data_IF_836199432555
#
_entry.id   IF_836199432555
#
_cell.length_a   1.000
_cell.length_b   1.000
_cell.length_c   1.000
_cell.angle_alpha   90.00
_cell.angle_beta   90.00
_cell.angle_gamma   90.00
#
_symmetry.space_group_name_H-M   'P 1'
#
loop_
_entity.id
_entity.type
_entity.pdbx_description
1 polymer ?
#
# COMPACT_ATOMS: atom_id res chain seq x y z
N UNK A 1 -21.65 -10.83 -82.63
CA UNK A 1 -22.61 -11.24 -81.70
C UNK A 1 -21.29 -12.07 -80.60
N UNK A 2 -21.77 -10.90 -79.42
CA UNK A 2 -20.83 -11.04 -78.17
C UNK A 2 -21.48 -10.87 -77.12
N UNK A 3 -21.45 -12.31 -76.38
CA UNK A 3 -21.96 -12.53 -75.00
C UNK A 3 -20.93 -12.09 -74.08
N UNK A 4 -21.43 -11.44 -73.83
CA UNK A 4 -21.22 -11.03 -71.95
C UNK A 4 -21.52 -11.57 -70.75
N UNK A 5 -20.66 -12.10 -70.23
CA UNK A 5 -20.53 -12.65 -69.30
C UNK A 5 -20.31 -12.03 -67.91
N UNK A 6 -21.68 -11.15 -67.33
CA UNK A 6 -21.09 -10.72 -65.90
C UNK A 6 -20.98 -11.79 -64.63
N UNK A 7 -19.39 -11.33 -64.48
CA UNK A 7 -18.86 -12.03 -63.31
C UNK A 7 -19.34 -11.23 -61.94
N UNK A 8 -20.43 -11.93 -60.96
CA UNK A 8 -21.11 -11.44 -60.12
C UNK A 8 -20.28 -11.59 -58.73
N UNK A 9 -19.27 -10.63 -58.45
CA UNK A 9 -18.30 -10.83 -57.26
C UNK A 9 -19.27 -10.77 -55.90
N UNK A 10 -19.54 -11.89 -55.35
CA UNK A 10 -20.34 -11.72 -53.92
C UNK A 10 -19.30 -11.28 -52.83
N UNK A 11 -19.15 -10.09 -52.23
CA UNK A 11 -18.47 -9.54 -51.23
C UNK A 11 -19.17 -9.94 -49.90
N UNK A 12 -19.06 -11.65 -49.65
CA UNK A 12 -19.37 -11.43 -48.21
C UNK A 12 -17.98 -10.82 -47.23
N UNK A 13 -19.01 -10.01 -46.76
CA UNK A 13 -18.53 -9.36 -45.57
C UNK A 13 -18.93 -10.14 -44.08
N UNK A 14 -17.42 -10.66 -43.97
CA UNK A 14 -17.52 -11.83 -43.06
C UNK A 14 -17.64 -10.71 -41.49
N UNK A 15 -18.93 -10.10 -40.67
CA UNK A 15 -19.18 -9.68 -39.93
C UNK A 15 -18.42 -10.61 -38.28
N UNK A 16 -17.29 -10.62 -38.45
CA UNK A 16 -17.14 -11.14 -36.83
C UNK A 16 -17.17 -10.47 -35.83
N UNK A 17 -18.84 -11.23 -35.55
CA UNK A 17 -19.29 -10.72 -34.30
C UNK A 17 -18.20 -11.02 -33.09
N UNK A 18 -17.87 -9.84 -32.04
CA UNK A 18 -17.13 -9.81 -31.09
C UNK A 18 -18.09 -10.52 -30.05
N UNK A 19 -17.57 -11.74 -29.50
CA UNK A 19 -18.38 -12.36 -29.01
C UNK A 19 -17.88 -11.58 -27.35
N UNK A 20 -18.42 -10.53 -26.24
CA UNK A 20 -17.93 -9.90 -25.42
C UNK A 20 -17.33 -11.37 -24.26
N UNK A 21 -16.60 -12.08 -24.83
CA UNK A 21 -16.14 -13.24 -23.71
C UNK A 21 -16.45 -12.52 -22.16
N UNK A 22 -16.40 -13.09 -20.60
CA UNK A 22 -16.71 -13.20 -19.74
C UNK A 22 -15.37 -11.96 -19.12
N UNK A 23 -16.10 -10.90 -19.10
CA UNK A 23 -15.59 -9.65 -18.14
C UNK A 23 -15.05 -9.99 -16.93
N UNK A 24 -14.64 -11.43 -16.48
CA UNK A 24 -14.85 -11.63 -14.76
C UNK A 24 -13.92 -11.95 -14.41
N UNK A 25 -12.68 -12.11 -15.14
CA UNK A 25 -11.42 -12.88 -14.43
C UNK A 25 -10.33 -12.25 -14.56
N UNK A 26 -10.09 -11.66 -15.69
CA UNK A 26 -9.05 -10.85 -16.00
C UNK A 26 -8.60 -9.50 -15.08
N UNK A 27 -9.81 -8.55 -15.01
CA UNK A 27 -9.45 -7.19 -14.03
C UNK A 27 -8.97 -7.60 -12.77
N UNK A 28 -9.28 -8.96 -11.96
CA UNK A 28 -8.69 -8.90 -10.64
C UNK A 28 -7.65 -9.71 -10.82
N UNK A 29 -7.01 -10.17 -11.68
CA UNK A 29 -5.89 -10.65 -11.92
C UNK A 29 -5.02 -9.47 -12.02
N UNK A 30 -5.70 -8.52 -12.82
CA UNK A 30 -4.54 -7.50 -13.15
C UNK A 30 -4.29 -6.45 -11.49
N UNK A 31 -5.39 -6.43 -11.29
CA UNK A 31 -5.24 -5.42 -9.90
C UNK A 31 -4.37 -6.42 -8.71
N UNK A 32 -4.40 -7.32 -8.76
CA UNK A 32 -3.44 -8.24 -8.01
C UNK A 32 -2.23 -8.42 -8.39
N UNK A 33 -1.55 -7.99 -9.72
CA UNK A 33 -0.77 -8.30 -10.06
C UNK A 33 0.23 -6.51 -10.30
N UNK A 34 -0.72 -5.95 -10.19
CA UNK A 34 -0.15 -4.47 -9.81
C UNK A 34 0.03 -3.86 -8.49
N UNK A 35 -0.50 -4.76 -7.49
CA UNK A 35 -0.40 -4.53 -6.41
C UNK A 35 1.16 -5.84 -6.03
N UNK A 36 1.33 -6.36 -6.60
CA UNK A 36 2.51 -7.49 -6.43
C UNK A 36 3.58 -6.80 -6.64
N UNK A 37 3.48 -5.56 -7.65
CA UNK A 37 4.63 -4.89 -8.30
C UNK A 37 4.82 -3.97 -7.57
N UNK A 38 3.66 -3.22 -7.03
CA UNK A 38 4.42 -1.76 -6.19
C UNK A 38 4.61 -2.97 -4.47
N UNK A 39 4.16 -4.03 -4.25
CA UNK A 39 4.97 -4.33 -3.23
C UNK A 39 6.78 -4.60 -2.85
N UNK A 40 6.90 -5.36 -4.11
CA UNK A 40 8.45 -5.68 -4.28
C UNK A 40 9.37 -4.54 -4.67
N UNK A 41 8.66 -3.14 -5.16
CA UNK A 41 9.71 -2.14 -5.02
C UNK A 41 9.86 -1.14 -3.72
N UNK A 42 9.25 -2.02 -2.30
CA UNK A 42 9.64 -1.50 -1.19
C UNK A 42 10.93 -2.04 -1.03
N UNK A 43 10.65 -2.99 -1.40
CA UNK A 43 12.32 -3.96 -0.81
C UNK A 43 13.82 -3.26 -2.11
N UNK A 44 13.19 -2.43 -2.89
CA UNK A 44 14.31 -1.13 -3.62
C UNK A 44 14.97 -0.89 -2.57
N UNK A 45 15.99 -0.43 -2.30
CA UNK A 45 16.57 0.64 -1.12
C UNK A 45 17.93 0.90 -2.20
N UNK A 46 18.63 2.32 -1.53
CA UNK A 46 19.37 2.51 -1.82
C UNK A 46 21.03 2.19 -1.47
N UNK A 47 20.53 1.38 -0.20
CA UNK A 47 21.78 0.66 0.59
C UNK A 47 21.36 -0.85 0.40
N UNK A 48 22.13 -1.98 1.43
CA UNK A 48 21.73 -3.09 1.22
C UNK A 48 20.60 -3.38 2.34
N UNK A 49 19.69 -4.02 2.54
CA UNK A 49 18.61 -4.34 3.65
C UNK A 49 19.12 -4.45 4.55
N UNK A 50 19.15 -4.13 5.90
CA UNK A 50 19.69 -4.27 7.12
C UNK A 50 18.39 -5.57 8.07
N UNK A 51 18.82 -7.13 7.32
CA UNK A 51 17.55 -7.40 7.69
C UNK A 51 17.50 -7.95 9.08
N UNK A 52 18.69 -8.27 9.72
CA UNK A 52 18.38 -8.58 10.85
C UNK A 52 18.78 -6.89 11.95
N UNK A 53 18.46 -6.10 11.38
CA UNK A 53 18.18 -4.87 12.27
C UNK A 53 16.78 -5.03 12.51
N UNK A 54 15.61 -5.36 12.02
CA UNK A 54 14.47 -4.56 11.98
C UNK A 54 13.79 -5.81 12.80
N UNK A 55 13.06 -5.08 13.56
CA UNK A 55 12.59 -6.53 14.58
C UNK A 55 11.18 -5.93 15.09
N UNK A 56 10.76 -5.11 14.62
CA UNK A 56 8.92 -4.60 14.92
C UNK A 56 8.30 -3.84 13.60
N UNK A 57 7.24 -3.56 13.86
CA UNK A 57 5.79 -3.11 12.65
C UNK A 57 5.62 -1.99 13.69
N UNK A 58 5.89 -0.87 13.58
CA UNK A 58 4.78 0.03 14.26
C UNK A 58 3.82 0.85 13.41
N UNK A 59 2.71 0.76 13.36
CA UNK A 59 1.11 1.55 13.04
C UNK A 59 1.05 2.30 13.29
N UNK A 60 0.66 3.73 12.67
CA UNK A 60 -0.15 4.85 13.12
C UNK A 60 -0.88 5.66 12.34
N UNK A 61 -1.36 6.71 12.86
CA UNK A 61 -2.29 7.63 11.65
C UNK A 61 -1.42 8.96 11.72
N UNK A 62 -1.26 10.00 10.82
CA UNK A 62 -1.18 11.10 10.43
C UNK A 62 -1.61 11.96 11.55
N UNK A 63 -3.19 11.83 11.68
CA UNK A 63 -4.13 12.68 12.75
C UNK A 63 -4.27 13.91 11.27
N UNK A 64 -4.43 13.67 10.22
CA UNK A 64 -4.60 15.11 9.41
C UNK A 64 -5.84 14.03 7.95
N UNK A 65 -6.60 15.06 7.86
CA UNK A 65 -7.71 14.69 7.08
C UNK A 65 -7.01 14.39 5.59
N UNK A 66 -5.86 14.46 4.77
CA UNK A 66 -5.40 14.29 3.67
C UNK A 66 -3.65 14.46 3.45
N UNK A 67 -3.08 14.21 2.86
CA UNK A 67 -1.41 14.56 2.63
C UNK A 67 -1.16 13.49 2.24
N UNK A 68 0.46 13.71 1.62
CA UNK A 68 1.33 12.51 1.44
C UNK A 68 2.51 12.73 1.92
N UNK A 69 3.82 12.13 1.76
CA UNK A 69 4.81 11.66 2.13
C UNK A 69 5.66 12.83 2.07
N UNK A 70 5.22 14.01 1.51
CA UNK A 70 6.19 15.03 1.20
C UNK A 70 5.48 16.79 2.37
N UNK A 71 4.16 16.43 2.31
CA UNK A 71 3.46 17.13 3.08
C UNK A 71 3.32 16.74 4.75
N UNK A 72 3.67 15.56 4.79
CA UNK A 72 3.40 15.03 6.25
C UNK A 72 5.01 15.31 6.86
N UNK A 73 6.26 15.31 5.85
CA UNK A 73 7.85 15.73 6.29
C UNK A 73 8.01 17.40 6.53
N UNK A 74 6.84 17.83 5.85
CA UNK A 74 7.14 19.91 5.99
C UNK A 74 8.27 20.21 7.22
N UNK A 75 8.25 19.70 8.43
CA UNK A 75 8.97 20.39 9.69
C UNK A 75 10.23 20.57 9.46
N UNK A 76 10.84 20.54 8.29
CA UNK A 76 12.43 20.26 8.34
C UNK A 76 13.50 19.56 8.82
N UNK A 77 12.61 18.48 9.62
CA UNK A 77 13.14 16.75 9.50
C UNK A 77 13.32 16.25 8.33
N UNK A 78 12.20 16.48 7.43
CA UNK A 78 11.63 15.37 6.65
C UNK A 78 10.93 14.58 7.30
N UNK A 79 10.27 13.32 6.51
CA UNK A 79 9.63 12.63 6.44
C UNK A 79 10.00 11.85 7.86
N UNK A 80 9.34 11.66 9.02
CA UNK A 80 9.61 10.69 9.99
C UNK A 80 9.30 9.32 10.01
N UNK A 81 8.63 8.87 8.73
CA UNK A 81 8.07 7.48 8.79
C UNK A 81 8.93 7.02 7.45
N UNK A 82 8.77 5.70 7.69
CA UNK A 82 9.65 4.83 6.66
C UNK A 82 8.39 4.49 5.22
N UNK A 83 7.41 4.47 5.81
CA UNK A 83 6.10 4.48 4.59
C UNK A 83 4.86 5.47 5.40
N UNK A 84 4.03 5.72 3.98
CA UNK A 84 2.76 6.23 4.21
C UNK A 84 2.03 5.73 3.36
N UNK A 85 0.76 5.70 3.93
CA UNK A 85 -0.27 5.15 3.27
C UNK A 85 -1.46 6.36 3.13
N UNK A 86 -1.64 6.36 1.40
CA UNK A 86 -3.14 7.67 1.19
C UNK A 86 -3.95 7.05 1.59
N UNK A 87 -4.86 8.15 1.29
CA UNK A 87 -6.24 8.02 1.63
C UNK A 87 -7.00 8.56 0.44
N UNK A 88 -6.55 9.03 -0.83
CA UNK A 88 -6.97 9.41 -1.88
C UNK A 88 -7.07 11.04 -1.91
N UNK A 89 -6.81 11.71 -0.55
CA UNK A 89 -6.56 13.06 -0.10
C UNK A 89 -4.91 13.98 -0.56
N UNK A 90 -4.55 14.17 -1.04
CA UNK A 90 -3.51 14.40 -1.45
C UNK A 90 -2.21 13.52 -2.11
N UNK A 91 -2.88 11.98 -1.97
CA UNK A 91 -1.70 10.94 -2.84
C UNK A 91 -3.35 9.91 -3.19
N UNK A 92 -3.04 8.80 -3.81
CA UNK A 92 -4.04 8.41 -4.48
C UNK A 92 -4.28 7.27 -3.51
N UNK A 93 -5.55 6.61 -3.69
CA UNK A 93 -6.18 5.97 -1.78
C UNK A 93 -5.56 4.66 -2.02
N UNK A 94 -4.65 3.64 -0.92
CA UNK A 94 -3.99 2.76 -0.79
C UNK A 94 -2.53 3.18 -1.40
N UNK A 95 -1.82 4.68 -2.23
CA UNK A 95 -0.68 4.56 -2.53
C UNK A 95 0.27 4.39 -1.54
N UNK A 96 1.04 3.39 -1.69
CA UNK A 96 2.43 3.44 -0.30
C UNK A 96 3.63 3.81 -0.87
N UNK A 97 3.85 5.02 -0.48
CA UNK A 97 4.70 6.39 -0.64
C UNK A 97 6.35 5.77 0.80
N UNK A 98 6.97 5.57 -0.23
CA UNK A 98 8.18 5.17 0.53
C UNK A 98 9.20 6.25 0.75
N UNK A 99 9.17 6.47 2.68
CA UNK A 99 10.18 7.65 3.15
C UNK A 99 11.90 7.37 2.69
N UNK A 100 12.58 8.23 2.73
CA UNK A 100 13.89 8.46 2.62
C UNK A 100 14.55 7.63 3.91
N UNK A 101 14.20 7.63 5.39
CA UNK A 101 14.81 6.51 6.29
C UNK A 101 14.67 5.11 5.96
N UNK A 102 13.58 4.61 5.04
CA UNK A 102 13.33 3.29 4.21
C UNK A 102 14.50 3.35 3.33
N UNK A 103 14.33 4.12 2.19
CA UNK A 103 15.57 3.84 0.86
C UNK A 103 16.64 4.00 1.55
N UNK A 104 17.16 4.64 2.87
CA UNK A 104 18.92 4.71 3.47
C UNK A 104 18.90 3.47 4.30
N UNK A 105 18.02 2.87 4.92
CA UNK A 105 18.00 2.45 5.95
C UNK A 105 18.25 2.45 7.64
N UNK A 106 17.54 3.42 7.85
CA UNK A 106 17.73 4.74 8.92
C UNK A 106 16.50 4.44 10.07
N UNK A 107 17.49 4.23 11.15
CA UNK A 107 15.51 4.16 11.59
C UNK A 107 14.82 5.58 12.10
N UNK A 108 13.33 5.28 11.99
CA UNK A 108 11.92 6.08 11.89
C UNK A 108 12.83 7.37 13.23
N UNK A 109 12.27 8.59 12.33
CA UNK A 109 12.23 9.84 12.85
C UNK A 109 11.37 10.28 14.51
N UNK A 110 10.32 9.18 14.47
CA UNK A 110 9.05 9.19 15.66
C UNK A 110 9.96 9.08 17.07
N UNK A 111 9.45 10.05 17.79
CA UNK A 111 9.64 10.26 19.10
C UNK A 111 9.48 8.71 19.88
N UNK A 112 10.15 8.42 20.71
CA UNK A 112 10.46 7.03 21.79
C UNK A 112 9.79 5.88 21.72
N UNK A 113 8.31 6.52 21.21
CA UNK A 113 7.24 4.79 20.42
C UNK A 113 7.67 3.88 19.68
N UNK A 114 8.39 4.37 18.90
CA UNK A 114 9.24 3.17 17.57
C UNK A 114 10.61 3.09 18.26
N UNK A 115 11.26 1.85 18.83
CA UNK A 115 12.25 1.34 18.78
C UNK A 115 13.33 1.85 17.54
N UNK A 116 14.69 1.83 17.85
CA UNK A 116 15.43 2.80 17.08
C UNK A 116 15.41 1.19 15.24
N UNK A 117 14.90 0.12 15.94
CA UNK A 117 14.46 -1.49 15.37
C UNK A 117 13.42 -1.80 14.68
N UNK A 118 12.91 -0.20 14.69
CA UNK A 118 10.94 -0.44 14.31
C UNK A 118 11.19 0.07 13.25
N UNK A 119 9.82 -0.49 11.96
CA UNK A 119 9.35 -0.14 10.76
C UNK A 119 8.24 0.68 10.64
N UNK A 120 8.14 1.85 10.88
CA UNK A 120 7.05 2.73 10.80
C UNK A 120 6.43 2.13 9.51
N UNK A 121 5.03 2.48 9.38
CA UNK A 121 4.21 3.11 9.02
C UNK A 121 2.92 4.12 9.42
N UNK A 122 2.75 5.22 8.28
CA UNK A 122 2.00 5.47 8.72
C UNK A 122 0.46 6.19 7.92
N UNK A 123 -0.60 5.78 8.19
CA UNK A 123 -1.99 6.03 7.52
C UNK A 123 -2.29 7.10 7.56
N UNK A 124 -2.50 7.91 6.62
CA UNK A 124 -3.39 9.04 5.88
C UNK A 124 -4.76 9.05 6.47
N UNK A 125 -4.84 10.30 7.54
CA UNK A 125 -6.45 9.87 8.60
C UNK A 125 -6.52 10.49 10.16
N UNK A 126 -7.49 10.75 10.20
CA UNK A 126 -7.65 10.93 11.76
C UNK A 126 -8.87 9.48 11.96
N UNK A 127 -8.30 8.53 12.35
CA UNK A 127 -9.44 7.42 12.84
C UNK A 127 -9.60 7.07 14.00
N UNK A 128 -9.43 8.37 14.72
CA UNK A 128 -10.08 8.95 16.03
C UNK A 128 -11.61 9.57 15.82
N UNK A 129 -11.84 10.01 14.25
CA UNK A 129 -13.40 10.28 14.20
C UNK A 129 -13.69 9.47 12.83
N UNK A 130 -12.73 9.31 12.09
CA UNK A 130 -13.20 8.12 10.59
C UNK A 130 -12.57 6.88 10.78
N UNK A 131 -12.85 6.29 9.80
CA UNK A 131 -12.00 4.62 9.36
C UNK A 131 -11.22 4.84 8.26
N UNK A 132 -10.30 4.09 8.21
CA UNK A 132 -9.64 3.91 7.52
C UNK A 132 -10.48 3.60 5.79
N UNK A 133 -9.83 3.83 4.77
CA UNK A 133 -10.61 3.23 3.61
C UNK A 133 -10.48 1.41 3.48
N UNK A 134 -10.94 1.02 2.71
CA UNK A 134 -10.79 -0.43 2.42
C UNK A 134 -9.73 -0.76 1.83
N UNK A 135 -9.40 0.43 0.48
CA UNK A 135 -8.05 0.06 0.15
C UNK A 135 -6.88 0.53 1.10
N UNK A 136 -6.80 1.53 1.98
CA UNK A 136 -5.41 1.77 2.92
C UNK A 136 -5.54 0.39 3.74
N UNK A 137 -6.80 -0.04 4.33
CA UNK A 137 -6.72 -1.53 4.81
C UNK A 137 -6.17 -2.24 4.35
N UNK A 138 -6.56 -3.10 2.48
CA UNK A 138 -5.62 -3.54 2.23
C UNK A 138 -4.28 -3.56 1.76
N UNK A 139 -4.08 -2.07 1.65
CA UNK A 139 -2.81 -2.13 1.27
C UNK A 139 -1.83 -1.84 2.37
N UNK A 140 -2.33 -1.72 3.47
CA UNK A 140 -1.57 -2.19 4.96
C UNK A 140 -1.12 -3.13 5.05
N UNK A 141 -2.36 -4.69 5.00
CA UNK A 141 -1.85 -5.65 5.22
C UNK A 141 -1.27 -6.53 4.42
N UNK A 142 -1.26 -5.88 2.79
CA UNK A 142 -0.26 -6.37 2.38
C UNK A 142 1.43 -6.08 2.72
N UNK A 143 1.70 -4.39 2.74
CA UNK A 143 2.99 -4.06 3.39
C UNK A 143 3.42 -4.80 4.66
N UNK A 144 2.57 -4.94 5.31
CA UNK A 144 2.93 -5.62 6.70
C UNK A 144 3.02 -6.93 6.57
N UNK A 145 2.87 -7.78 5.84
CA UNK A 145 2.47 -9.28 5.63
C UNK A 145 3.79 -9.21 4.84
N UNK A 146 4.31 -8.57 3.47
CA UNK A 146 5.50 -8.48 2.95
C UNK A 146 6.71 -8.18 3.75
N UNK A 147 6.92 -7.59 4.79
CA UNK A 147 7.32 -6.84 5.71
C UNK A 147 7.82 -8.17 6.56
N UNK A 148 6.81 -9.11 7.41
CA UNK A 148 6.81 -9.92 8.39
C UNK A 148 7.50 -11.04 7.58
N UNK A 149 7.50 -11.43 6.06
CA UNK A 149 8.31 -12.34 5.59
C UNK A 149 9.50 -12.08 5.44
N UNK A 150 10.05 -10.41 4.93
CA UNK A 150 10.97 -10.34 4.84
C UNK A 150 12.20 -10.43 6.06
N UNK A 151 11.74 -9.95 7.07
CA UNK A 151 12.59 -9.71 8.41
C UNK A 151 12.23 -10.88 9.33
N UNK A 152 11.34 -11.85 8.93
CA UNK A 152 10.85 -12.81 10.42
C UNK A 152 10.76 -12.44 11.58
N UNK A 153 9.67 -11.03 11.40
CA UNK A 153 8.69 -10.56 12.15
C UNK A 153 7.22 -11.01 12.76
N UNK A 154 7.14 -11.78 13.56
CA UNK A 154 6.04 -11.91 14.11
C UNK A 154 5.15 -11.23 14.60
N UNK A 155 3.46 -11.60 14.48
CA UNK A 155 2.61 -10.77 14.29
C UNK A 155 2.56 -9.95 16.03
N UNK A 156 3.26 -10.66 16.82
CA UNK A 156 3.04 -10.06 18.57
C UNK A 156 4.18 -8.61 18.30
N UNK A 157 4.89 -8.55 17.11
CA UNK A 157 5.50 -7.41 16.99
C UNK A 157 5.09 -6.63 15.86
N UNK A 158 4.23 -6.72 15.38
CA UNK A 158 3.32 -5.42 15.19
C UNK A 158 2.17 -5.03 15.79
N UNK A 159 3.28 -3.54 16.33
CA UNK A 159 2.76 -2.59 17.27
C UNK A 159 1.58 -1.96 17.16
N UNK A 160 0.50 -2.17 17.09
CA UNK A 160 -0.87 -1.23 16.86
C UNK A 160 -1.17 -0.20 18.30
N UNK A 161 -0.83 0.72 19.07
CA UNK A 161 -1.75 1.82 19.82
C UNK A 161 -2.89 2.17 18.90
N UNK A 162 -3.71 1.62 19.91
CA UNK A 162 -5.21 2.54 19.63
C UNK A 162 -5.79 4.02 20.12
N UNK A 163 -4.88 4.10 21.45
CA UNK A 163 -4.50 5.48 21.87
C UNK A 163 -3.60 5.95 22.03
N UNK A 164 -3.64 7.29 21.95
CA UNK A 164 -2.23 8.51 22.24
C UNK A 164 -1.83 8.89 23.53
N UNK A 165 -1.31 7.60 24.05
CA UNK A 165 -0.57 7.82 25.51
C UNK A 165 1.00 8.57 25.33
N UNK A 166 0.94 9.75 25.93
CA UNK A 166 2.28 10.30 26.25
C UNK A 166 3.13 10.58 25.23
N UNK A 167 2.55 11.70 24.03
CA UNK A 167 3.65 11.57 23.23
C UNK A 167 3.30 10.34 21.93
N UNK A 168 2.77 9.22 22.32
CA UNK A 168 3.05 8.17 20.94
C UNK A 168 1.52 8.31 20.40
N UNK A 169 2.22 8.33 18.91
CA UNK A 169 0.86 8.10 18.11
C UNK A 169 0.50 7.29 17.95
N UNK A 170 -0.74 6.73 17.81
CA UNK A 170 -1.29 5.38 17.46
C UNK A 170 -2.48 5.28 16.47
N UNK A 171 -2.53 4.13 16.63
CA UNK A 171 -3.46 4.31 15.11
C UNK A 171 -5.03 4.34 14.91
N UNK A 172 -5.74 4.83 16.40
CA UNK A 172 -6.93 5.29 16.62
C UNK A 172 -7.95 4.70 16.79
N UNK A 173 -9.00 5.02 17.52
CA UNK A 173 -9.64 4.47 18.21
C UNK A 173 -10.69 3.98 17.04
N UNK A 174 -11.11 4.08 15.96
CA UNK A 174 -11.78 3.50 14.89
C UNK A 174 -11.12 3.00 13.77
N UNK A 175 -9.62 2.19 14.16
CA UNK A 175 -8.46 1.56 13.75
C UNK A 175 -8.96 0.20 13.44
N UNK A 176 -9.35 -0.63 12.70
CA UNK A 176 -9.87 -2.23 12.73
C UNK A 176 -8.71 -3.36 13.20
N UNK A 177 -8.30 -2.93 14.20
CA UNK A 177 -7.23 -4.13 14.44
C UNK A 177 -7.58 -4.96 14.61
N UNK A 178 -8.73 -5.88 15.15
CA UNK A 178 -8.56 -7.30 14.95
C UNK A 178 -8.81 -7.81 13.79
N UNK A 179 -9.29 -7.25 12.36
CA UNK A 179 -9.26 -7.25 11.28
C UNK A 179 -7.93 -7.43 10.87
N UNK A 180 -7.24 -6.33 10.64
CA UNK A 180 -6.08 -6.56 10.08
C UNK A 180 -4.95 -8.11 11.51
N UNK A 181 -5.28 -7.93 12.33
CA UNK A 181 -4.62 -9.10 13.10
C UNK A 181 -4.93 -10.25 12.50
N UNK A 182 -6.16 -10.45 11.98
CA UNK A 182 -6.47 -11.99 11.84
C UNK A 182 -5.94 -12.20 9.72
N UNK A 183 -5.08 -11.21 9.25
CA UNK A 183 -4.36 -11.04 8.26
C UNK A 183 -2.76 -11.50 8.77
N UNK A 184 -2.31 -11.02 9.83
CA UNK A 184 -1.08 -11.28 9.91
C UNK A 184 -0.49 -12.32 10.00
N UNK A 185 0.89 -12.90 9.80
CA UNK A 185 1.54 -13.97 9.82
C UNK A 185 1.90 -14.21 11.17
N UNK A 186 1.43 -15.56 11.94
CA UNK A 186 1.57 -15.72 13.45
C UNK A 186 3.14 -15.77 13.60
#
# INVERSE_FOLDING_TARGET
MTCLFGMLLSTGALLKVLDPGPLTQDASSSLFAIGDQTIDRVFETNVPLRAEHWKSIYIHQSLTSGGDAMSLGRGGAGLADHFVIGNGSGCADGEIQIGRRWSQQLPSGLPDAARSDSISICLVGDFNHNHPTATQEARLAQLVTALQHQFRISSEHVLLVTRRNAGVLGAGTNFPVAELRAQLIP
#
